data_IF_077303098557
#
_entry.id   IF_077303098557
#
_cell.length_a   1.000
_cell.length_b   1.000
_cell.length_c   1.000
_cell.angle_alpha   90.00
_cell.angle_beta   90.00
_cell.angle_gamma   90.00
#
_symmetry.space_group_name_H-M   'P 1'
#
loop_
_entity.id
_entity.type
_entity.pdbx_description
1 polymer ?
#
# COMPACT_ATOMS: atom_id res chain seq x y z
N UNK A 1 -14.52 -16.60 1.99
CA UNK A 1 -15.16 -15.86 2.60
C UNK A 1 -15.75 -14.22 2.78
N UNK A 2 -16.64 -13.88 3.01
CA UNK A 2 -18.00 -12.59 2.16
C UNK A 2 -17.71 -11.52 3.21
N UNK A 3 -17.01 -11.47 3.71
CA UNK A 3 -17.08 -10.10 4.73
C UNK A 3 -16.67 -9.18 3.94
N UNK A 4 -17.32 -8.00 4.65
CA UNK A 4 -16.96 -6.65 4.02
C UNK A 4 -15.98 -6.17 3.72
N UNK A 5 -14.37 -6.63 3.99
CA UNK A 5 -13.21 -6.06 3.88
C UNK A 5 -12.45 -7.09 3.11
N UNK A 6 -11.74 -6.69 1.94
CA UNK A 6 -10.60 -7.81 1.29
C UNK A 6 -10.12 -8.95 1.96
N UNK A 7 -10.27 -8.42 3.28
CA UNK A 7 -9.77 -9.70 4.20
C UNK A 7 -10.52 -9.71 5.25
N UNK A 8 -11.18 -10.74 6.12
CA UNK A 8 -11.88 -11.01 7.31
C UNK A 8 -11.81 -12.27 7.89
N UNK A 9 -11.59 -11.98 9.78
CA UNK A 9 -11.57 -12.96 10.35
C UNK A 9 -13.28 -13.08 11.22
N UNK A 10 -12.77 -14.23 11.61
CA UNK A 10 -14.65 -14.81 12.08
C UNK A 10 -14.30 -13.76 13.58
N UNK A 11 -16.20 -13.28 14.10
CA UNK A 11 -16.13 -13.04 15.36
C UNK A 11 -15.71 -14.17 16.27
N UNK A 12 -15.37 -13.99 17.61
CA UNK A 12 -15.55 -14.65 18.27
C UNK A 12 -16.66 -14.49 19.67
N UNK A 13 -18.09 -13.91 19.53
CA UNK A 13 -18.80 -13.87 20.42
C UNK A 13 -18.63 -14.01 22.27
N UNK A 14 -18.08 -14.90 22.30
CA UNK A 14 -17.95 -15.06 24.33
C UNK A 14 -16.50 -14.52 24.38
N UNK A 15 -16.07 -13.46 23.87
CA UNK A 15 -14.91 -12.17 24.54
C UNK A 15 -15.39 -10.86 23.72
N UNK A 16 -16.41 -10.55 23.28
CA UNK A 16 -16.74 -9.58 22.29
C UNK A 16 -15.74 -9.03 20.76
N UNK A 17 -14.91 -10.22 20.52
CA UNK A 17 -14.23 -9.91 19.44
C UNK A 17 -14.81 -9.67 18.21
N UNK A 18 -14.47 -8.78 17.65
CA UNK A 18 -15.19 -8.33 16.11
C UNK A 18 -15.08 -9.35 15.16
N UNK A 19 -15.53 -9.38 13.81
CA UNK A 19 -14.62 -9.72 12.75
C UNK A 19 -14.04 -9.05 12.44
N UNK A 20 -12.61 -9.18 12.69
CA UNK A 20 -11.24 -8.21 12.00
C UNK A 20 -11.42 -7.85 10.55
N UNK A 21 -11.53 -6.72 9.94
CA UNK A 21 -11.89 -6.22 9.23
C UNK A 21 -10.14 -5.99 8.36
N UNK A 22 -9.66 -6.37 7.36
CA UNK A 22 -8.33 -5.91 7.09
C UNK A 22 -8.64 -5.52 5.15
N UNK A 23 -8.00 -4.22 5.48
CA UNK A 23 -8.03 -3.58 4.15
C UNK A 23 -6.89 -2.90 3.20
N UNK A 24 -6.68 -2.84 2.17
CA UNK A 24 -6.08 -2.43 1.15
C UNK A 24 -6.12 -0.90 1.40
N UNK A 25 -5.21 -0.07 1.23
CA UNK A 25 -3.75 -0.11 0.67
C UNK A 25 -2.98 0.87 1.42
N UNK A 26 -1.70 0.59 1.03
CA UNK A 26 -0.81 1.57 1.36
C UNK A 26 -0.87 3.10 0.83
N UNK A 27 -1.75 3.19 0.47
CA UNK A 27 -1.92 4.82 0.08
C UNK A 27 -3.29 5.16 0.07
N UNK A 28 -4.38 4.68 0.90
CA UNK A 28 -5.80 4.96 1.08
C UNK A 28 -6.55 4.06 1.15
N UNK A 29 -7.99 4.09 1.77
CA UNK A 29 -8.61 3.10 1.91
C UNK A 29 -9.26 2.38 0.55
N UNK A 30 -8.78 1.15 0.29
CA UNK A 30 -9.13 0.90 -1.20
C UNK A 30 -10.82 0.24 -1.30
N UNK A 31 -11.52 0.56 -2.29
CA UNK A 31 -12.56 -0.04 -2.95
C UNK A 31 -13.94 0.38 -1.59
N UNK A 32 -13.51 1.95 -1.38
CA UNK A 32 -14.44 2.74 -0.56
C UNK A 32 -14.76 3.50 -1.37
N UNK A 33 -15.84 4.35 -0.76
CA UNK A 33 -15.97 6.05 -1.27
C UNK A 33 -15.46 6.97 -0.01
N UNK A 34 -15.37 8.01 -0.17
CA UNK A 34 -15.39 9.61 0.89
C UNK A 34 -14.20 9.20 1.56
N UNK A 35 -12.93 9.07 0.63
CA UNK A 35 -11.42 8.64 1.19
C UNK A 35 -10.85 9.18 0.72
N UNK A 36 -9.18 9.77 0.84
CA UNK A 36 -8.79 10.47 -0.04
C UNK A 36 -7.58 9.88 -0.62
N UNK A 37 -6.87 10.24 -1.54
CA UNK A 37 -6.09 8.97 -2.23
C UNK A 37 -4.73 10.25 -1.91
N UNK A 38 -3.51 9.39 -1.03
CA UNK A 38 -2.70 10.13 -0.87
C UNK A 38 -1.76 9.85 -1.83
N UNK A 39 -0.24 10.41 -1.80
CA UNK A 39 1.04 10.50 -2.39
C UNK A 39 1.63 8.55 -1.89
N UNK A 40 1.93 8.17 -3.07
CA UNK A 40 2.79 6.68 -2.80
C UNK A 40 3.98 7.06 -2.00
N UNK A 41 4.46 5.80 -1.23
CA UNK A 41 5.47 5.33 -0.48
C UNK A 41 6.45 6.36 -1.21
N UNK A 42 6.96 6.21 -2.54
CA UNK A 42 8.07 6.18 -3.26
C UNK A 42 7.96 8.07 -3.03
N UNK A 43 6.67 8.86 -3.41
CA UNK A 43 6.81 10.27 -2.97
C UNK A 43 7.17 10.76 -1.73
N UNK A 44 6.44 9.76 -0.71
CA UNK A 44 6.60 10.27 0.59
C UNK A 44 8.33 10.19 0.73
N UNK A 45 9.18 8.86 0.39
CA UNK A 45 10.30 8.75 0.82
C UNK A 45 11.18 9.91 0.04
N UNK A 46 10.21 10.47 -0.88
CA UNK A 46 11.38 11.92 -1.54
C UNK A 46 11.01 12.81 -0.88
N UNK A 47 10.20 13.15 -0.06
CA UNK A 47 10.33 14.01 1.17
C UNK A 47 11.57 14.26 1.97
N UNK A 48 12.16 13.10 2.45
CA UNK A 48 13.41 13.24 3.19
C UNK A 48 12.71 13.54 4.54
N UNK A 49 11.43 13.66 4.76
CA UNK A 49 10.98 14.32 6.09
C UNK A 49 9.69 13.53 6.57
N UNK A 50 10.66 13.23 8.13
CA UNK A 50 10.00 12.45 8.85
C UNK A 50 8.40 12.80 9.52
N UNK A 51 8.81 13.89 10.11
CA UNK A 51 7.32 14.63 10.23
C UNK A 51 5.93 14.34 9.20
N UNK A 52 6.68 14.77 7.61
CA UNK A 52 5.49 14.41 6.87
C UNK A 52 5.07 12.77 6.10
N UNK A 53 6.32 11.81 6.68
CA UNK A 53 6.25 10.40 6.90
C UNK A 53 4.97 10.39 8.14
N UNK A 54 4.91 10.64 9.20
CA UNK A 54 4.38 9.99 10.25
C UNK A 54 3.34 11.42 9.85
N UNK A 55 3.10 12.27 9.97
CA UNK A 55 1.67 12.96 9.33
C UNK A 55 0.45 11.95 8.15
N UNK A 56 1.35 12.14 7.26
CA UNK A 56 0.58 10.85 6.41
C UNK A 56 0.56 9.64 6.82
N UNK A 57 0.73 8.77 7.85
CA UNK A 57 0.52 7.47 8.66
C UNK A 57 -0.85 8.00 9.33
N UNK A 58 -0.59 8.99 9.95
CA UNK A 58 -1.53 9.24 11.08
C UNK A 58 -3.00 9.80 10.03
N UNK A 59 -3.16 10.40 9.02
CA UNK A 59 -4.64 10.61 8.51
C UNK A 59 -4.77 9.07 7.53
N UNK A 60 -3.55 8.07 6.84
CA UNK A 60 -3.84 7.58 6.48
C UNK A 60 -5.12 6.18 7.85
N UNK A 61 -4.36 6.29 8.74
CA UNK A 61 -4.93 5.65 10.61
C UNK A 61 -6.49 6.00 10.47
N UNK A 62 -6.55 7.41 10.58
CA UNK A 62 -7.80 8.31 10.77
C UNK A 62 -8.92 7.90 9.85
N UNK A 63 -8.40 7.41 8.56
CA UNK A 63 -9.49 7.40 7.49
C UNK A 63 -9.84 5.67 7.63
N UNK A 64 -8.92 4.99 8.03
CA UNK A 64 -8.78 3.35 8.29
C UNK A 64 -9.81 3.51 9.34
N UNK A 65 -9.90 4.00 10.43
CA UNK A 65 -10.32 4.11 11.50
C UNK A 65 -11.58 4.31 11.45
N UNK A 66 -12.33 5.71 10.53
CA UNK A 66 -13.23 6.00 9.91
C UNK A 66 -14.19 5.48 9.55
N UNK A 67 -13.86 4.00 8.90
CA UNK A 67 -14.97 3.45 7.67
C UNK A 67 -14.66 1.78 8.98
N UNK A 68 -14.18 1.80 9.96
CA UNK A 68 -14.49 0.66 11.07
C UNK A 68 -13.19 -0.90 10.30
N UNK A 69 -11.88 0.13 10.07
CA UNK A 69 -11.26 -1.28 9.24
C UNK A 69 -10.41 -1.47 10.72
N UNK A 70 -9.78 -2.81 11.21
CA UNK A 70 -9.27 -2.82 12.14
C UNK A 70 -7.79 -3.05 11.63
N UNK A 71 -7.06 -3.36 10.49
CA UNK A 71 -5.81 -3.27 9.72
C UNK A 71 -5.82 -2.87 8.89
N UNK A 72 -4.75 -1.81 8.89
CA UNK A 72 -4.05 -1.68 6.95
C UNK A 72 -2.96 -2.32 6.82
N UNK A 73 -3.17 -2.61 5.73
CA UNK A 73 -2.59 -3.38 4.86
C UNK A 73 -1.42 -2.76 4.22
N UNK A 74 -0.50 -2.02 5.32
CA UNK A 74 0.73 -1.96 4.74
C UNK A 74 1.79 -1.43 5.80
N UNK A 75 2.67 -0.37 5.87
CA UNK A 75 3.10 -0.05 4.50
C UNK A 75 4.16 -1.34 4.01
N UNK A 76 4.37 -0.77 2.26
CA UNK A 76 5.05 -1.70 2.10
C UNK A 76 6.34 -1.34 2.09
N UNK A 77 7.50 -1.66 2.32
CA UNK A 77 9.00 -1.60 2.29
C UNK A 77 9.72 -2.58 2.04
N UNK A 78 9.64 -3.44 0.91
CA UNK A 78 10.61 -3.98 0.19
C UNK A 78 11.43 -3.19 -0.57
N UNK A 79 13.16 -3.33 -1.10
CA UNK A 79 13.71 -2.63 -1.19
C UNK A 79 13.51 -3.01 -3.04
N UNK A 80 13.85 -1.46 -3.34
CA UNK A 80 13.47 -1.36 -4.78
C UNK A 80 14.99 -2.06 -5.15
N UNK A 81 15.27 -3.66 -5.92
CA UNK A 81 16.46 -3.65 -6.26
C UNK A 81 16.68 -4.12 -7.26
N UNK A 82 15.26 -4.02 -8.11
CA UNK A 82 15.63 -4.07 -9.60
C UNK A 82 14.76 -2.63 -10.08
N UNK A 83 14.59 -1.43 -10.49
CA UNK A 83 14.31 -0.24 -11.05
C UNK A 83 13.34 -0.77 -12.02
N UNK A 84 12.95 -1.50 -12.92
CA UNK A 84 11.73 -2.18 -13.05
C UNK A 84 10.68 -3.09 -12.71
N UNK A 85 11.01 -3.35 -11.13
CA UNK A 85 9.82 -4.07 -10.10
C UNK A 85 8.56 -3.31 -10.58
N UNK A 86 7.85 -3.93 -10.37
CA UNK A 86 6.67 -3.84 -10.63
C UNK A 86 5.80 -2.85 -9.54
N UNK A 87 6.18 -3.06 -8.42
CA UNK A 87 5.08 -2.44 -6.90
C UNK A 87 6.06 -1.64 -6.59
N UNK A 88 7.15 -0.86 -7.04
CA UNK A 88 8.43 -0.18 -6.12
C UNK A 88 7.69 0.83 -5.44
N UNK A 89 6.73 1.34 -6.38
CA UNK A 89 5.99 2.59 -6.05
C UNK A 89 5.55 2.83 -4.93
N UNK A 90 4.85 1.22 -4.46
CA UNK A 90 4.31 1.22 -3.05
C UNK A 90 5.02 1.28 -2.11
N UNK A 91 6.73 1.20 -1.85
CA UNK A 91 7.52 0.98 -1.00
C UNK A 91 8.48 2.44 -1.05
N UNK A 92 9.93 2.44 -0.16
CA UNK A 92 10.06 3.85 -0.11
C UNK A 92 11.63 4.22 -0.87
N UNK A 93 11.92 3.15 -1.60
CA UNK A 93 12.99 3.30 -2.22
C UNK A 93 14.10 2.25 -2.45
N UNK A 94 15.55 2.39 -2.73
CA UNK A 94 16.50 1.37 -2.99
C UNK A 94 17.37 1.39 -1.71
N UNK A 95 17.42 2.18 -0.83
CA UNK A 95 17.90 2.32 0.49
C UNK A 95 17.46 1.77 1.76
N UNK A 96 18.29 1.06 2.82
CA UNK A 96 17.60 0.11 3.77
C UNK A 96 17.12 1.11 5.11
N UNK A 97 18.51 2.29 5.26
CA UNK A 97 17.70 3.02 6.38
C UNK A 97 16.92 3.94 5.76
N UNK A 98 16.95 4.66 4.58
CA UNK A 98 15.67 5.67 3.86
C UNK A 98 14.18 4.74 4.26
N UNK A 99 14.66 3.17 3.59
CA UNK A 99 13.30 2.57 3.78
C UNK A 99 12.75 2.06 5.18
N UNK A 100 13.43 2.30 6.19
CA UNK A 100 13.32 1.76 7.51
C UNK A 100 13.08 2.93 8.09
N UNK A 101 13.59 4.16 8.21
CA UNK A 101 12.93 5.14 8.97
C UNK A 101 11.85 5.20 8.39
N UNK A 102 10.99 5.51 6.44
CA UNK A 102 9.81 6.08 6.07
C UNK A 102 9.06 4.51 6.85
N UNK A 103 9.33 3.16 7.26
CA UNK A 103 8.51 2.38 7.68
C UNK A 103 7.55 2.41 9.21
N UNK A 104 8.82 3.16 9.84
CA UNK A 104 8.92 2.94 11.28
C UNK A 104 8.06 4.28 11.62
N UNK A 105 8.12 5.37 10.80
CA UNK A 105 7.43 7.15 11.19
C UNK A 105 6.30 6.60 10.41
N UNK A 106 5.93 5.54 9.24
CA UNK A 106 4.16 5.41 8.93
C UNK A 106 3.33 4.78 9.80
N UNK A 107 3.84 3.85 10.72
CA UNK A 107 3.70 2.40 11.25
C UNK A 107 3.49 3.52 12.91
N UNK A 108 4.20 4.09 13.39
CA UNK A 108 3.92 5.18 14.25
C UNK A 108 2.60 5.91 13.93
N UNK A 109 2.55 6.64 13.03
CA UNK A 109 1.59 7.32 12.46
C UNK A 109 -0.02 6.58 12.46
N UNK A 110 -0.15 5.34 11.65
CA UNK A 110 -0.99 4.76 11.85
C UNK A 110 -1.82 3.76 13.40
N UNK A 111 -0.64 3.40 14.08
CA UNK A 111 -0.90 3.08 15.05
C UNK A 111 -1.45 3.84 16.27
N UNK A 112 -1.17 5.25 15.98
CA UNK A 112 -1.24 6.13 16.80
C UNK A 112 -2.48 6.57 17.29
N UNK A 113 -3.71 6.06 16.24
CA UNK A 113 -4.67 6.09 16.30
C UNK A 113 -6.02 4.78 16.27
N UNK A 114 -4.83 4.02 16.93
CA UNK A 114 -5.64 2.69 16.91
C UNK A 114 -5.87 1.49 15.74
N UNK A 115 -5.34 1.93 14.76
CA UNK A 115 -5.44 1.18 13.22
C UNK A 115 -4.08 0.27 13.27
N UNK A 116 -4.23 -1.00 13.25
CA UNK A 116 -2.98 -2.00 13.40
C UNK A 116 -2.38 -1.23 11.78
N UNK A 117 -1.12 -1.21 11.94
CA UNK A 117 0.03 -1.64 11.15
C UNK A 117 0.41 -2.97 10.63
N UNK A 118 0.41 -3.51 9.23
CA UNK A 118 0.67 -4.97 8.60
C UNK A 118 1.81 -4.49 7.49
N UNK A 119 3.03 -4.79 8.16
CA UNK A 119 4.71 -4.23 7.20
C UNK A 119 4.42 -5.41 6.24
N UNK A 120 4.64 -5.11 4.91
CA UNK A 120 4.86 -6.08 3.69
C UNK A 120 5.75 -5.66 2.78
N UNK A 121 6.12 -6.73 1.90
CA UNK A 121 5.59 -8.42 1.85
C UNK A 121 6.83 -8.52 2.74
N UNK A 122 7.01 -9.31 3.66
CA UNK A 122 8.43 -10.34 4.16
C UNK A 122 8.41 -11.55 4.13
N UNK A 123 9.59 -12.00 2.82
CA UNK A 123 10.67 -10.73 2.58
C UNK A 123 10.39 -11.18 0.98
N UNK A 124 11.57 -9.90 0.60
CA UNK A 124 12.51 -10.22 -0.83
C UNK A 124 11.61 -10.77 -2.10
N UNK A 125 10.28 -9.97 -1.92
CA UNK A 125 9.16 -10.08 -3.07
C UNK A 125 9.46 -8.98 -4.10
N UNK A 126 10.93 -8.59 -4.59
CA UNK A 126 11.18 -7.50 -5.06
C UNK A 126 11.43 -7.58 -7.02
N UNK A 127 10.21 -8.51 -7.33
CA UNK A 127 9.70 -8.93 -8.69
C UNK A 127 8.67 -9.32 -8.80
N UNK A 128 7.41 -9.07 -9.78
CA UNK A 128 6.09 -9.19 -9.82
C UNK A 128 6.21 -10.61 -10.58
N UNK A 129 6.96 -11.23 -11.49
CA UNK A 129 7.50 -12.11 -12.80
C UNK A 129 7.49 -13.29 -12.02
N UNK A 130 6.72 -13.84 -12.22
CA UNK A 130 6.90 -15.37 -10.93
C UNK A 130 7.28 -15.46 -9.66
N UNK A 131 6.23 -14.32 -9.09
CA UNK A 131 6.20 -14.28 -7.77
C UNK A 131 5.60 -15.02 -6.74
N UNK A 132 4.32 -15.98 -7.81
CA UNK A 132 3.84 -17.42 -7.54
C UNK A 132 4.73 -18.13 -7.21
N UNK A 133 5.88 -18.38 -7.92
CA UNK A 133 6.57 -19.96 -8.31
C UNK A 133 8.21 -19.63 -8.13
N UNK A 134 8.85 -17.99 -7.85
CA UNK A 134 9.73 -18.37 -8.06
C UNK A 134 10.87 -18.25 -6.33
N UNK A 135 11.95 -18.06 -6.46
CA UNK A 135 13.13 -18.41 -5.70
C UNK A 135 13.64 -16.98 -5.46
N UNK A 136 13.45 -15.81 -4.18
CA UNK A 136 15.05 -15.11 -4.11
C UNK A 136 15.65 -15.86 -2.85
N UNK A 137 16.71 -16.09 -3.65
CA UNK A 137 17.97 -16.39 -3.21
C UNK A 137 18.92 -15.85 -2.80
N UNK A 138 19.02 -14.98 -1.22
CA UNK A 138 19.79 -14.37 -0.39
C UNK A 138 20.68 -14.51 0.38
N UNK A 139 22.01 -14.31 0.73
CA UNK A 139 22.84 -14.71 1.73
C UNK A 139 23.09 -14.19 2.83
N UNK A 140 22.51 -14.28 4.09
CA UNK A 140 22.38 -14.11 5.40
C UNK A 140 22.74 -12.86 5.73
N UNK A 141 24.08 -12.21 5.32
CA UNK A 141 24.56 -11.14 5.29
C UNK A 141 23.71 -9.60 4.60
N UNK A 142 23.32 -10.16 3.03
CA UNK A 142 22.89 -9.16 2.29
C UNK A 142 21.14 -8.80 3.07
N UNK A 143 20.87 -10.13 3.84
CA UNK A 143 19.63 -10.41 4.23
C UNK A 143 19.40 -9.87 5.52
N UNK A 144 20.54 -9.63 6.63
CA UNK A 144 20.62 -8.47 7.73
C UNK A 144 20.48 -7.09 7.23
N UNK A 145 21.55 -6.53 6.70
CA UNK A 145 22.05 -5.81 6.49
C UNK A 145 21.20 -4.64 5.20
N UNK A 146 20.18 -5.49 4.25
CA UNK A 146 19.34 -5.16 3.49
C UNK A 146 18.42 -5.02 3.75
N UNK A 147 17.66 -6.34 3.49
CA UNK A 147 16.17 -6.53 3.13
C UNK A 147 15.42 -6.53 3.90
N UNK A 148 16.03 -7.39 5.55
CA UNK A 148 15.19 -7.12 6.90
C UNK A 148 15.25 -5.96 7.85
N UNK A 149 16.67 -5.05 7.23
CA UNK A 149 16.95 -3.67 7.87
C UNK A 149 15.58 -2.59 8.00
N UNK A 150 14.66 -2.50 6.97
CA UNK A 150 12.95 -2.12 7.00
C UNK A 150 12.20 -2.83 8.18
N UNK A 151 12.15 -3.67 7.86
CA UNK A 151 11.30 -4.78 8.80
C UNK A 151 11.75 -4.90 10.36
N UNK A 152 12.81 -4.98 10.79
CA UNK A 152 12.77 -4.44 11.69
C UNK A 152 12.97 -2.93 12.56
N UNK A 153 13.21 -1.91 11.77
CA UNK A 153 13.01 -1.06 12.10
C UNK A 153 10.99 -0.64 12.35
N UNK A 154 10.53 -1.83 12.16
CA UNK A 154 8.74 -2.07 11.66
C UNK A 154 8.49 -3.15 12.79
N UNK A 155 9.35 -3.24 13.26
CA UNK A 155 9.28 -4.43 14.33
C UNK A 155 9.65 -3.57 15.62
N UNK A 156 10.30 -2.29 15.99
CA UNK A 156 11.03 -1.50 16.92
C UNK A 156 9.91 -0.60 16.64
N UNK A 157 8.66 -0.31 15.62
CA UNK A 157 7.84 0.80 15.96
C UNK A 157 6.74 -0.05 16.87
N UNK A 158 6.67 -0.94 16.82
CA UNK A 158 6.16 -2.42 17.37
C UNK A 158 4.44 -2.68 16.68
N UNK A 159 5.24 -2.72 14.91
CA UNK A 159 4.02 -2.70 13.97
C UNK A 159 3.09 -4.22 14.50
N UNK A 160 1.77 -4.09 14.63
CA UNK A 160 1.03 -5.33 15.05
C UNK A 160 0.90 -6.46 14.05
N UNK A 161 1.34 -6.05 12.71
CA UNK A 161 1.55 -7.71 12.08
C UNK A 161 2.71 -6.85 10.90
N UNK A 162 2.63 -8.59 10.62
CA UNK A 162 3.76 -8.43 9.31
C UNK A 162 2.96 -9.52 7.96
N UNK A 163 2.79 -9.30 6.77
CA UNK A 163 2.59 -9.78 6.03
C UNK A 163 3.60 -10.74 5.19
N UNK A 164 3.40 -11.77 5.25
CA UNK A 164 4.43 -12.91 4.38
C UNK A 164 4.14 -12.83 2.99
N UNK A 165 5.33 -12.89 1.89
CA UNK A 165 5.15 -12.56 0.50
C UNK A 165 5.12 -14.32 0.28
N UNK A 166 4.65 -13.64 -1.08
CA UNK A 166 4.36 -14.79 -2.10
C UNK A 166 5.69 -15.80 -2.44
N UNK A 167 6.73 -15.42 -2.78
CA UNK A 167 7.89 -15.91 -3.45
C UNK A 167 8.34 -16.85 -2.48
N UNK A 168 9.52 -17.64 -2.50
CA UNK A 168 9.88 -18.66 -1.74
C UNK A 168 11.24 -17.53 -1.49
N UNK A 169 11.77 -18.28 -0.54
CA UNK A 169 13.29 -17.37 -0.32
C UNK A 169 14.27 -19.07 0.19
N UNK A 170 15.02 -18.78 -0.48
CA UNK A 170 15.97 -19.98 -0.44
C UNK A 170 15.44 -21.55 -0.90
N UNK A 171 14.29 -21.56 -1.81
CA UNK A 171 13.62 -22.41 -1.81
C UNK A 171 12.43 -23.19 -0.84
N UNK A 172 12.31 -22.38 -0.10
CA UNK A 172 10.85 -22.30 0.80
C UNK A 172 10.14 -20.91 0.54
N UNK A 173 8.52 -21.44 0.77
CA UNK A 173 7.89 -20.32 1.08
C UNK A 173 7.63 -19.40 1.87
N UNK A 174 7.74 -17.94 1.48
CA UNK A 174 8.00 -17.28 3.03
C UNK A 174 6.54 -17.33 3.57
N UNK A 175 5.80 -17.90 3.18
CA UNK A 175 4.85 -18.48 4.79
C UNK A 175 4.91 -19.80 5.43
N UNK A 176 5.99 -19.56 4.83
CA UNK A 176 6.41 -21.43 5.56
C UNK A 176 7.74 -21.33 5.59
N UNK A 177 8.38 -20.06 5.49
CA UNK A 177 9.85 -20.38 6.00
C UNK A 177 10.16 -20.18 7.68
N UNK A 178 10.44 -21.24 7.82
CA UNK A 178 11.17 -21.48 9.57
C UNK A 178 12.18 -20.21 9.80
N UNK A 179 12.93 -20.50 8.94
CA UNK A 179 14.88 -19.56 9.39
C UNK A 179 13.89 -17.82 9.30
N UNK A 180 13.28 -17.45 8.32
CA UNK A 180 12.66 -16.25 8.41
C UNK A 180 11.69 -16.12 9.42
N UNK A 181 10.78 -16.80 9.47
CA UNK A 181 9.00 -16.48 10.62
C UNK A 181 9.94 -16.90 11.91
N UNK A 182 10.48 -17.87 12.45
CA UNK A 182 10.36 -18.43 13.14
C UNK A 182 11.58 -18.04 13.74
N UNK A 183 13.04 -18.29 13.53
CA UNK A 183 14.29 -18.00 13.83
C UNK A 183 14.38 -16.49 13.85
N UNK A 184 14.03 -15.54 12.78
CA UNK A 184 14.72 -14.09 12.77
C UNK A 184 13.17 -13.32 13.54
N UNK A 185 12.15 -13.49 12.87
CA UNK A 185 11.08 -12.72 13.51
C UNK A 185 10.84 -12.94 15.10
N UNK A 186 10.35 -14.78 15.20
CA UNK A 186 9.63 -14.41 16.90
C UNK A 186 11.26 -14.59 17.30
N UNK A 187 12.21 -14.82 16.98
CA UNK A 187 13.41 -15.34 17.81
C UNK A 187 14.55 -14.27 17.98
N UNK A 188 15.03 -13.88 16.87
CA UNK A 188 16.18 -12.94 16.78
C UNK A 188 15.56 -11.39 17.24
N UNK A 189 14.48 -11.13 16.85
CA UNK A 189 13.72 -10.06 17.08
C UNK A 189 12.56 -10.07 17.95
N UNK A 190 12.72 -11.19 18.44
CA UNK A 190 11.48 -11.11 19.79
C UNK A 190 10.51 -10.80 19.86
N UNK A 191 9.76 -10.83 18.26
CA UNK A 191 8.66 -9.67 17.44
C UNK A 191 7.37 -10.70 18.44
N UNK A 192 6.34 -9.65 19.11
CA UNK A 192 5.56 -9.90 19.66
C UNK A 192 4.15 -9.97 19.15
N UNK A 193 4.00 -9.84 18.09
CA UNK A 193 2.95 -8.98 16.87
C UNK A 193 2.63 -10.61 16.06
N UNK A 194 1.96 -10.69 15.15
CA UNK A 194 1.42 -11.60 14.35
C UNK A 194 1.64 -11.82 13.21
N UNK A 195 1.73 -12.46 12.34
CA UNK A 195 2.50 -13.07 11.13
C UNK A 195 0.98 -13.32 10.09
N UNK A 196 0.39 -12.40 9.26
CA UNK A 196 -0.69 -13.11 8.11
C UNK A 196 -0.01 -13.46 6.65
N UNK A 197 -0.36 -14.53 6.22
CA UNK A 197 -0.25 -14.74 4.66
C UNK A 197 -0.93 -13.45 3.62
N UNK A 198 0.10 -13.14 2.96
CA UNK A 198 -0.46 -12.03 1.25
C UNK A 198 -1.47 -13.39 1.02
N UNK A 199 -2.42 -12.81 -0.33
CA UNK A 199 -3.86 -13.30 -0.42
C UNK A 199 -3.59 -14.62 -1.23
N UNK A 200 -3.75 -15.69 -0.52
CA UNK A 200 -3.18 -17.26 -1.13
C UNK A 200 -2.00 -17.22 -1.25
N UNK A 201 -0.98 -17.10 -0.46
CA UNK A 201 0.49 -16.89 0.19
C UNK A 201 0.47 -18.25 1.13
N UNK A 202 -0.10 -19.18 1.68
CA UNK A 202 -0.66 -20.37 2.57
C UNK A 202 -0.31 -21.15 1.94
N UNK A 203 0.01 -22.59 1.34
CA UNK A 203 0.53 -23.90 0.75
C UNK A 203 0.50 -25.11 1.63
N UNK A 204 0.34 -24.89 3.05
CA UNK A 204 0.00 -26.13 3.79
C UNK A 204 -0.83 -25.69 5.17
N UNK A 205 -1.47 -26.24 5.68
CA UNK A 205 -1.72 -26.57 6.94
C UNK A 205 -0.47 -26.93 7.96
N UNK A 206 0.38 -27.41 8.20
CA UNK A 206 1.52 -26.77 8.88
C UNK A 206 2.51 -25.75 8.50
N UNK A 207 1.88 -24.43 7.63
CA UNK A 207 2.58 -23.59 7.68
C UNK A 207 2.45 -22.97 8.92
N UNK A 208 1.81 -23.35 10.14
CA UNK A 208 1.24 -22.92 11.49
C UNK A 208 2.72 -23.19 12.29
N UNK A 209 3.44 -24.62 11.69
CA UNK A 209 4.69 -24.88 12.70
C UNK A 209 5.47 -23.96 12.36
N UNK A 210 5.60 -23.14 11.28
CA UNK A 210 6.52 -22.82 10.73
C UNK A 210 6.62 -21.09 10.71
N UNK A 211 5.37 -20.77 11.60
CA UNK A 211 5.33 -19.10 12.05
C UNK A 211 4.53 -18.39 11.72
N UNK A 212 3.62 -18.91 10.81
CA UNK A 212 2.18 -18.37 10.46
C UNK A 212 1.10 -18.22 11.22
N UNK A 213 0.67 -17.14 11.69
CA UNK A 213 -0.54 -17.07 12.61
C UNK A 213 -1.81 -16.67 11.95
N UNK A 214 -1.79 -16.20 10.85
CA UNK A 214 -3.35 -15.73 10.31
C UNK A 214 -2.89 -16.47 8.54
N UNK A 215 -4.32 -17.08 7.77
CA UNK A 215 -4.29 -17.34 6.77
C UNK A 215 -5.17 -16.26 6.30
N UNK A 216 -4.57 -15.49 5.04
CA UNK A 216 -5.64 -14.57 4.42
C UNK A 216 -5.70 -15.03 2.57
N UNK A 217 -7.19 -15.34 2.03
CA UNK A 217 -8.02 -15.01 2.20
C UNK A 217 -8.88 -16.04 3.10
N UNK A 218 -7.87 -17.07 3.51
CA UNK A 218 -8.93 -18.30 4.15
C UNK A 218 -9.19 -19.59 3.39
N UNK A 219 -9.04 -19.02 2.06
CA UNK A 219 -9.45 -20.49 1.18
C UNK A 219 -7.63 -20.87 0.56
N UNK A 220 -7.85 -21.99 0.21
CA UNK A 220 -6.50 -22.65 -0.84
C UNK A 220 -6.61 -21.58 -1.94
N UNK A 221 -7.83 -21.38 -2.74
CA UNK A 221 -8.15 -20.85 -4.09
C UNK A 221 -9.30 -19.83 -4.17
N UNK A 222 -9.39 -19.15 -4.52
CA UNK A 222 -10.49 -17.89 -4.07
C UNK A 222 -11.84 -18.49 -4.69
N UNK A 223 -12.79 -18.59 -3.78
CA UNK A 223 -13.82 -19.08 -4.26
C UNK A 223 -14.22 -20.65 -3.75
N UNK A 224 -12.97 -21.16 -3.53
CA UNK A 224 -12.95 -22.90 -3.29
C UNK A 224 -13.65 -23.42 -2.28
N UNK A 225 -14.04 -22.73 -0.69
CA UNK A 225 -14.56 -22.71 0.24
C UNK A 225 -13.75 -24.33 0.74
N UNK A 226 -12.28 -24.62 0.16
CA UNK A 226 -11.50 -25.09 0.99
C UNK A 226 -10.53 -24.29 1.55
N UNK A 227 -9.78 -24.51 3.00
CA UNK A 227 -8.91 -23.87 3.88
C UNK A 227 -7.79 -24.93 4.00
N UNK A 228 -6.30 -24.18 3.89
CA UNK A 228 -5.01 -24.98 4.91
C UNK A 228 -5.54 -24.89 6.50
N UNK A 229 -6.31 -23.48 6.97
CA UNK A 229 -6.62 -23.51 8.33
C UNK A 229 -8.12 -24.29 8.38
N UNK A 230 -9.01 -23.32 9.47
CA UNK A 230 -10.50 -23.94 9.92
C UNK A 230 -10.49 -25.32 10.00
N UNK A 231 -11.24 -26.31 9.36
CA UNK A 231 -11.32 -27.63 10.25
C UNK A 231 -9.99 -28.42 9.94
N UNK A 232 -8.94 -28.14 8.34
CA UNK A 232 -8.02 -28.75 8.71
C UNK A 232 -7.01 -29.10 9.50
N UNK A 233 -6.72 -27.25 10.30
CA UNK A 233 -6.46 -27.07 11.46
C UNK A 233 -6.82 -28.32 12.66
N UNK A 234 -7.63 -27.90 12.67
CA UNK A 234 -8.60 -28.79 14.05
C UNK A 234 -8.08 -30.12 14.01
N UNK A 235 -7.97 -30.84 12.62
CA UNK A 235 -7.65 -32.36 11.75
C UNK A 235 -6.47 -32.26 13.04
N UNK A 236 -5.66 -31.39 12.40
CA UNK A 236 -4.02 -31.29 12.52
C UNK A 236 -3.57 -31.37 13.86
N UNK A 237 -4.27 -30.51 14.70
CA UNK A 237 -4.21 -30.32 16.11
C UNK A 237 -4.49 -32.00 16.63
N UNK A 238 -6.14 -32.57 16.38
CA UNK A 238 -6.19 -33.86 17.02
C UNK A 238 -5.35 -34.85 16.51
N UNK A 239 -4.72 -34.36 15.43
CA UNK A 239 -3.81 -35.78 14.86
C UNK A 239 -2.24 -35.73 15.72
N UNK A 240 -2.23 -34.48 16.50
CA UNK A 240 -0.74 -34.15 16.66
C UNK A 240 0.33 -33.85 15.60
N UNK A 241 0.07 -33.34 15.00
CA UNK A 241 0.58 -32.88 13.92
C UNK A 241 1.02 -31.41 14.29
N UNK A 242 0.06 -30.41 15.06
CA UNK A 242 -0.02 -29.52 14.97
C UNK A 242 -0.38 -29.75 16.65
N UNK A 243 1.11 -28.79 17.78
CA UNK A 243 0.63 -28.87 18.88
C UNK A 243 -0.39 -27.71 19.46
N UNK A 244 -1.35 -27.89 20.67
CA UNK A 244 -2.84 -26.98 20.85
C UNK A 244 -2.15 -25.74 21.24
N UNK A 245 -0.84 -25.41 21.86
CA UNK A 245 0.24 -24.56 22.38
C UNK A 245 0.55 -23.33 21.00
N UNK A 246 0.93 -23.98 20.38
CA UNK A 246 0.81 -23.52 19.03
C UNK A 246 -0.02 -22.58 18.17
N UNK A 247 -0.95 -22.93 18.64
CA UNK A 247 -2.78 -22.13 17.59
C UNK A 247 -3.17 -21.44 19.05
N UNK A 248 -2.72 -21.86 20.08
CA UNK A 248 -2.84 -20.21 21.41
C UNK A 248 -2.50 -19.52 21.30
N UNK A 249 -1.05 -19.62 21.03
CA UNK A 249 0.35 -18.41 20.40
C UNK A 249 -0.34 -17.54 19.41
N UNK A 250 -0.97 -18.22 18.54
CA UNK A 250 -1.43 -17.60 17.11
C UNK A 250 -2.46 -16.80 17.48
N UNK A 251 -3.64 -17.19 18.33
CA UNK A 251 -4.39 -16.36 18.85
C UNK A 251 -4.08 -15.20 19.86
N UNK A 252 -3.10 -15.57 20.68
CA UNK A 252 -2.86 -14.60 21.86
C UNK A 252 -2.28 -13.31 20.73
N UNK A 253 -1.19 -13.79 20.10
CA UNK A 253 -0.25 -12.86 18.89
C UNK A 253 -1.59 -10.97 18.34
N UNK A 254 -2.25 -12.27 17.91
CA UNK A 254 -3.76 -11.76 17.30
C UNK A 254 -4.51 -10.63 18.15
N UNK A 255 -4.94 -11.54 19.06
CA UNK A 255 -5.50 -10.62 20.49
C UNK A 255 -4.20 -9.49 21.29
N UNK A 256 -3.36 -9.93 20.97
CA UNK A 256 -2.43 -8.65 21.84
C UNK A 256 -2.50 -7.58 20.92
N UNK A 257 -1.97 -7.61 19.91
CA UNK A 257 -2.31 -6.58 18.86
C UNK A 257 -3.77 -5.76 18.88
N UNK A 258 -4.93 -6.65 18.60
CA UNK A 258 -6.33 -6.23 18.80
C UNK A 258 -6.46 -5.15 19.94
N UNK A 259 -6.00 -5.57 21.70
CA UNK A 259 -5.95 -5.03 22.46
C UNK A 259 -5.04 -3.59 22.86
N UNK A 260 -3.78 -3.94 22.49
CA UNK A 260 -2.52 -2.90 22.44
C UNK A 260 -3.12 -1.98 21.68
N UNK A 261 -3.84 -1.72 20.65
CA UNK A 261 -4.51 -0.81 20.00
C UNK A 261 -5.86 -0.07 20.42
N UNK A 262 -6.09 -0.41 21.43
CA UNK A 262 -7.44 -0.26 21.96
C UNK A 262 -8.59 -0.30 21.01
N UNK A 263 -8.90 -1.48 19.98
CA UNK A 263 -9.96 -2.23 19.13
C UNK A 263 -10.95 -2.99 20.57
N UNK A 264 -11.05 -2.81 21.21
CA UNK A 264 -12.00 -3.57 22.07
C UNK A 264 -12.49 -2.80 23.07
N UNK A 265 -12.37 -1.46 22.52
CA UNK A 265 -13.19 0.02 23.75
C UNK A 265 -13.91 0.59 22.95
N UNK A 266 -14.77 1.00 22.45
CA UNK A 266 -15.53 1.82 21.22
C UNK A 266 -14.80 2.15 20.20
N UNK A 267 -14.70 0.81 19.23
CA UNK A 267 -13.64 0.43 18.06
C UNK A 267 -14.98 0.83 17.14
N UNK A 268 -14.92 1.93 15.97
CA UNK A 268 -16.34 1.87 14.42
C UNK A 268 -16.67 0.67 14.28
N UNK A 269 -17.83 0.11 14.24
CA UNK A 269 -18.23 -0.76 13.28
C UNK A 269 -17.64 -0.49 11.88
N UNK A 270 -17.43 -1.51 11.26
CA UNK A 270 -17.33 -1.48 9.84
C UNK A 270 -18.25 -0.68 8.72
N UNK A 271 -18.56 -0.11 7.95
CA UNK A 271 -19.19 0.48 7.13
C UNK A 271 -19.05 0.51 5.64
N UNK A 272 -17.97 -0.04 5.31
CA UNK A 272 -17.38 -0.41 4.11
C UNK A 272 -18.39 -1.77 3.49
N UNK A 273 -18.31 -1.90 1.70
CA UNK A 273 -18.65 -3.45 1.39
C UNK A 273 -17.28 -3.42 -0.48
N UNK A 274 -16.46 -3.87 -0.16
CA UNK A 274 -15.21 -3.56 -1.07
C UNK A 274 -15.74 -4.23 -2.68
N UNK A 275 -16.89 -5.15 -2.60
CA UNK A 275 -17.19 -5.86 -3.52
C UNK A 275 -17.73 -4.99 -4.69
N UNK A 276 -18.88 -4.32 -3.94
CA UNK A 276 -19.70 -3.22 -4.91
C UNK A 276 -19.90 -2.07 -3.73
N UNK A 277 -19.27 -0.69 -4.46
CA UNK A 277 -19.50 0.78 -3.88
C UNK A 277 -20.77 1.12 -3.92
N UNK A 278 -21.51 0.43 -4.78
CA UNK A 278 -23.24 1.16 -4.98
C UNK A 278 -23.93 0.40 -4.05
N UNK A 279 -23.24 -1.01 -3.61
CA UNK A 279 -24.29 -1.81 -2.26
C UNK A 279 -24.68 -0.99 -1.36
N UNK A 280 -25.99 -1.21 -0.58
CA UNK A 280 -26.49 -0.34 0.52
C UNK A 280 -25.99 -0.41 1.64
N UNK A 281 -25.01 -1.86 1.68
CA UNK A 281 -24.10 -2.12 3.04
C UNK A 281 -23.00 -1.08 3.13
N UNK A 282 -22.51 -0.11 2.30
CA UNK A 282 -21.45 0.96 2.09
C UNK A 282 -22.52 2.16 2.65
N UNK A 283 -21.90 2.80 3.40
CA UNK A 283 -22.61 3.61 4.29
C UNK A 283 -22.34 4.92 4.06
N UNK A 284 -20.95 5.24 2.90
CA UNK A 284 -20.43 6.58 2.22
C UNK A 284 -20.32 7.53 3.70
N UNK A 285 -19.84 7.12 4.26
CA UNK A 285 -19.30 7.83 5.45
C UNK A 285 -17.89 8.68 5.56
N UNK A 286 -17.97 10.01 5.52
CA UNK A 286 -16.83 10.75 4.84
C UNK A 286 -16.33 10.74 5.79
N UNK A 287 -14.73 10.41 5.47
CA UNK A 287 -13.42 10.08 6.72
C UNK A 287 -12.51 11.11 5.83
N UNK A 288 -12.46 12.01 4.79
CA UNK A 288 -11.37 13.00 4.22
C UNK A 288 -10.80 14.01 5.05
N UNK A 289 -11.67 14.38 6.18
CA UNK A 289 -11.37 15.51 6.61
C UNK A 289 -10.53 16.79 6.35
N UNK A 290 -9.64 16.88 6.99
CA UNK A 290 -8.59 18.38 6.11
C UNK A 290 -7.48 17.37 5.59
N UNK A 291 -7.59 16.36 4.98
CA UNK A 291 -6.19 15.14 4.72
C UNK A 291 -6.07 15.92 3.47
N UNK A 292 -6.83 16.90 2.74
CA UNK A 292 -6.23 17.08 1.05
C UNK A 292 -5.48 18.12 1.24
N UNK A 293 -5.04 18.99 2.49
CA UNK A 293 -3.70 19.90 2.68
C UNK A 293 -2.82 19.47 3.01
N UNK A 294 -2.28 18.16 3.89
CA UNK A 294 -1.60 17.20 3.80
C UNK A 294 -1.06 16.69 2.87
N UNK A 295 -1.94 15.93 2.20
CA UNK A 295 -1.95 15.17 0.39
C UNK A 295 -0.67 16.32 -0.60
N UNK A 296 -1.77 17.51 -0.80
CA UNK A 296 -0.80 18.73 -1.45
C UNK A 296 0.53 19.48 -1.28
N UNK A 297 0.82 19.08 0.75
CA UNK A 297 2.13 19.40 0.95
C UNK A 297 2.79 18.30 0.84
N UNK A 298 2.75 17.03 0.96
CA UNK A 298 3.68 16.11 0.17
C UNK A 298 3.29 16.13 -1.03
N UNK A 299 2.41 16.53 -1.39
CA UNK A 299 2.88 16.09 -3.30
C UNK A 299 4.51 17.80 -3.39
N UNK A 300 3.80 18.77 -3.20
CA UNK A 300 5.12 19.50 -3.16
C UNK A 300 6.32 19.33 -2.96
N UNK A 301 6.68 18.64 -1.42
CA UNK A 301 7.63 18.55 -0.80
C UNK A 301 8.12 17.67 -1.62
N UNK A 302 7.82 16.00 -2.14
CA UNK A 302 8.41 14.89 -3.14
C UNK A 302 8.32 15.60 -4.26
N UNK A 303 8.56 16.63 -4.82
CA UNK A 303 8.88 17.33 -6.10
C UNK A 303 10.35 17.23 -6.45
N UNK A 304 11.05 16.62 -6.98
CA UNK A 304 12.43 16.89 -7.18
C UNK A 304 13.30 17.59 -8.49
N UNK A 305 13.72 18.68 -8.46
CA UNK A 305 13.94 19.39 -9.45
C UNK A 305 15.32 19.18 -9.81
N UNK A 306 15.33 17.71 -10.60
CA UNK A 306 16.77 17.43 -11.58
C UNK A 306 17.41 18.07 -12.11
N UNK A 307 16.64 19.31 -12.80
CA UNK A 307 17.58 20.21 -13.63
C UNK A 307 17.00 21.33 -13.95
N UNK A 308 17.69 21.96 -13.96
CA UNK A 308 17.67 24.21 -13.72
C UNK A 308 18.98 24.75 -14.22
N UNK A 309 18.43 25.19 -15.31
CA UNK A 309 19.46 25.87 -16.42
C UNK A 309 19.01 27.38 -16.81
N UNK A 310 20.02 28.16 -16.67
CA UNK A 310 19.09 29.31 -16.81
C UNK A 310 18.66 30.35 -15.45
N UNK A 311 18.12 29.68 -14.68
CA UNK A 311 17.09 30.33 -13.83
C UNK A 311 15.85 30.02 -14.30
N UNK A 312 15.84 29.05 -15.18
CA UNK A 312 14.51 29.02 -16.17
C UNK A 312 13.20 28.58 -15.47
N UNK A 313 13.46 28.07 -13.74
CA UNK A 313 11.95 27.72 -12.57
C UNK A 313 13.23 28.54 -11.14
N UNK A 314 12.39 29.47 -10.69
CA UNK A 314 10.49 29.15 -10.54
C UNK A 314 10.24 30.47 -11.96
N UNK A 315 9.07 30.09 -12.51
CA UNK A 315 8.37 30.56 -13.20
C UNK A 315 7.55 31.83 -12.61
N UNK A 316 8.31 33.21 -14.08
CA UNK A 316 7.35 34.63 -13.34
C UNK A 316 6.83 35.09 -14.39
N UNK A 317 5.79 34.22 -14.20
CA UNK A 317 4.18 35.21 -15.33
C UNK A 317 4.83 35.40 -16.81
N UNK A 318 4.90 34.18 -17.66
CA UNK A 318 5.61 34.64 -18.71
C UNK A 318 4.17 34.66 -19.43
N UNK A 319 4.72 35.21 -20.79
CA UNK A 319 3.33 35.96 -22.12
C UNK A 319 2.41 34.54 -22.58
N UNK A 320 3.18 33.94 -22.73
CA UNK A 320 2.29 32.10 -23.04
C UNK A 320 2.99 30.70 -22.42
N UNK A 321 2.42 29.77 -22.29
CA UNK A 321 2.98 28.23 -21.57
C UNK A 321 1.90 27.84 -22.86
N UNK A 322 2.81 26.95 -23.49
CA UNK A 322 2.69 25.02 -24.04
C UNK A 322 2.12 24.00 -22.86
N UNK A 323 1.06 23.37 -22.84
CA UNK A 323 1.28 22.30 -22.18
C UNK A 323 0.92 21.32 -23.47
N UNK A 324 1.92 20.51 -23.01
CA UNK A 324 1.95 19.32 -24.13
C UNK A 324 2.10 17.58 -23.14
N UNK A 325 1.39 16.64 -23.89
CA UNK A 325 1.58 15.57 -23.43
C UNK A 325 -0.15 14.84 -22.76
N UNK A 326 -0.16 13.71 -22.50
CA UNK A 326 -1.55 13.44 -22.33
C UNK A 326 -1.38 13.04 -20.46
N UNK A 327 -0.17 13.10 -20.29
CA UNK A 327 -0.07 12.94 -18.79
C UNK A 327 -0.34 14.73 -18.25
N UNK A 328 -0.84 15.34 -18.68
CA UNK A 328 -1.19 16.65 -18.16
C UNK A 328 -2.43 16.81 -18.24
N UNK A 329 -3.57 15.95 -18.60
CA UNK A 329 -4.76 16.18 -18.63
C UNK A 329 -5.66 15.08 -18.21
N UNK A 330 -6.74 14.87 -17.94
CA UNK A 330 -7.69 13.45 -17.80
C UNK A 330 -7.53 12.30 -18.62
N UNK A 331 -7.77 11.71 -17.65
CA UNK A 331 -7.89 10.01 -18.16
C UNK A 331 -9.31 10.31 -18.94
N UNK A 332 -9.37 9.64 -20.03
CA UNK A 332 -10.47 9.84 -20.91
C UNK A 332 -11.64 8.52 -20.47
N UNK A 333 -12.00 7.68 -19.71
CA UNK A 333 -12.46 7.00 -18.52
C UNK A 333 -13.04 7.33 -17.28
N UNK A 334 -12.39 8.85 -16.89
CA UNK A 334 -12.75 9.17 -15.58
C UNK A 334 -11.69 9.05 -15.08
N UNK A 335 -11.58 9.82 -13.63
CA UNK A 335 -10.66 9.30 -12.64
C UNK A 335 -10.52 8.02 -12.14
N UNK A 336 -11.27 7.15 -11.80
CA UNK A 336 -11.08 6.28 -11.31
C UNK A 336 -11.98 5.14 -12.84
N UNK A 337 -11.64 5.16 -13.74
CA UNK A 337 -12.18 4.50 -14.86
C UNK A 337 -11.71 3.02 -15.25
N UNK A 338 -10.25 3.59 -14.55
CA UNK A 338 -9.37 2.08 -15.33
C UNK A 338 -9.73 0.84 -13.89
N UNK A 339 -10.12 -0.01 -13.89
CA UNK A 339 -10.02 -1.09 -12.61
C UNK A 339 -8.93 -1.36 -12.02
N UNK A 340 -8.61 -1.00 -10.96
CA UNK A 340 -7.68 -1.09 -10.08
C UNK A 340 -6.26 -0.30 -10.66
N UNK A 341 -6.64 1.07 -11.09
CA UNK A 341 -5.71 2.14 -11.88
C UNK A 341 -4.90 1.64 -13.37
N UNK A 342 -5.35 0.21 -13.72
CA UNK A 342 -4.77 -0.60 -14.31
C UNK A 342 -4.59 0.37 -15.84
N UNK A 343 -4.28 1.54 -16.24
CA UNK A 343 -4.20 2.03 -17.33
C UNK A 343 -2.80 3.10 -17.25
N UNK A 344 -2.15 3.87 -17.81
CA UNK A 344 -1.54 5.12 -17.91
C UNK A 344 -2.37 6.03 -19.50
N UNK A 345 -3.18 6.90 -18.66
CA UNK A 345 -4.39 7.46 -19.88
C UNK A 345 -4.78 8.90 -18.64
N UNK A 346 -4.26 10.04 -19.31
CA UNK A 346 -4.15 11.15 -18.46
C UNK A 346 -2.95 11.01 -17.35
N UNK A 347 -3.25 12.11 -16.69
CA UNK A 347 -1.91 12.59 -15.11
C UNK A 347 -1.88 10.95 -14.27
N UNK A 348 -0.88 10.51 -14.24
CA UNK A 348 -0.34 9.23 -13.48
C UNK A 348 -0.02 9.42 -11.94
N UNK A 349 -1.22 9.77 -11.65
CA UNK A 349 -1.60 9.82 -9.85
C UNK A 349 -0.96 8.73 -9.34
N UNK A 350 -0.98 7.34 -9.41
CA UNK A 350 -0.57 6.19 -8.63
C UNK A 350 -0.22 4.77 -9.84
N UNK A 351 0.45 3.90 -9.29
CA UNK A 351 0.45 3.03 -10.32
C UNK A 351 -0.60 1.60 -9.69
N UNK A 352 -0.93 0.76 -10.41
CA UNK A 352 -1.88 -0.02 -10.65
C UNK A 352 -1.96 -1.40 -9.43
N UNK A 353 -2.48 -1.50 -9.16
CA UNK A 353 -2.72 -3.29 -8.46
C UNK A 353 -3.36 -2.94 -6.84
N UNK A 354 -2.96 -3.64 -6.33
CA UNK A 354 -3.73 -3.52 -4.61
C UNK A 354 -3.24 -2.42 -3.95
N UNK A 355 -2.13 -1.60 -4.23
CA UNK A 355 -1.66 -0.77 -3.95
C UNK A 355 -2.63 0.72 -3.82
N UNK A 356 -3.84 0.44 -4.30
CA UNK A 356 -4.41 1.50 -4.96
C UNK A 356 -5.63 2.13 -4.04
N UNK A 357 -6.04 3.46 -4.21
CA UNK A 357 -7.20 3.71 -3.53
C UNK A 357 -8.42 4.22 -4.74
N UNK A 358 -9.78 4.53 -4.32
CA UNK A 358 -10.22 5.54 -5.24
C UNK A 358 -10.19 7.11 -5.22
N UNK A 359 -9.87 7.96 -5.81
CA UNK A 359 -10.08 9.27 -5.78
C UNK A 359 -11.42 9.62 -5.54
N UNK A 360 -11.29 10.97 -4.88
CA UNK A 360 -12.56 11.80 -4.61
C UNK A 360 -12.56 12.68 -5.71
N UNK A 361 -11.44 13.01 -6.12
CA UNK A 361 -11.06 14.27 -7.28
C UNK A 361 -9.89 14.09 -7.44
N UNK A 362 -9.27 14.72 -9.13
CA UNK A 362 -7.98 14.52 -9.40
C UNK A 362 -8.12 15.69 -10.20
N UNK A 363 -6.97 16.45 -9.59
CA UNK A 363 -6.62 17.85 -9.96
C UNK A 363 -4.84 18.02 -11.01
N UNK A 364 -5.35 18.35 -12.06
CA UNK A 364 -4.95 17.90 -13.48
C UNK A 364 -3.41 18.69 -13.44
N UNK A 365 -2.24 18.79 -13.94
CA UNK A 365 -1.56 20.00 -14.30
C UNK A 365 -2.04 20.85 -14.97
N UNK A 366 -2.92 20.41 -16.44
CA UNK A 366 -3.27 21.49 -17.30
C UNK A 366 -4.48 22.36 -16.62
N UNK A 367 -5.30 22.15 -15.77
CA UNK A 367 -6.47 22.12 -14.53
C UNK A 367 -5.85 23.69 -13.65
N UNK A 368 -4.96 22.77 -13.07
CA UNK A 368 -3.61 23.97 -11.82
C UNK A 368 -2.86 24.81 -12.69
N UNK A 369 -2.47 24.66 -14.02
CA UNK A 369 -1.42 25.61 -14.48
C UNK A 369 -2.32 26.86 -15.18
N UNK A 370 -3.51 26.27 -15.88
CA UNK A 370 -4.48 27.56 -16.49
C UNK A 370 -4.84 28.31 -15.33
N UNK A 371 -5.27 27.78 -14.24
CA UNK A 371 -5.70 28.51 -13.11
C UNK A 371 -4.87 29.68 -12.74
N UNK A 372 -3.54 29.30 -12.26
CA UNK A 372 -2.48 29.79 -12.17
C UNK A 372 -2.60 31.15 -13.83
N UNK A 373 -2.30 30.65 -14.38
CA UNK A 373 -1.78 31.45 -15.51
C UNK A 373 -2.91 32.46 -15.87
N UNK A 374 -4.29 32.22 -15.72
CA UNK A 374 -5.25 33.36 -15.50
C UNK A 374 -4.89 34.89 -14.49
N UNK A 375 -4.75 34.15 -13.45
CA UNK A 375 -4.45 35.10 -12.39
C UNK A 375 -3.01 36.00 -13.48
N UNK A 376 -2.32 35.37 -13.98
CA UNK A 376 -0.74 35.97 -13.99
C UNK A 376 -1.04 37.09 -15.97
N UNK A 377 -2.20 36.63 -16.20
CA UNK A 377 -2.57 37.11 -17.83
C UNK A 377 -1.96 36.04 -18.92
N UNK A 378 -0.97 34.85 -18.58
CA UNK A 378 -0.82 34.16 -18.91
C UNK A 378 -1.76 33.68 -20.40
N UNK A 379 -1.19 33.32 -21.53
CA UNK A 379 -2.16 32.54 -22.34
C UNK A 379 -1.60 31.13 -22.28
N UNK A 380 -2.44 29.89 -22.39
CA UNK A 380 -2.29 28.39 -22.41
C UNK A 380 -2.61 27.81 -23.68
N UNK A 381 -2.11 27.18 -24.26
CA UNK A 381 -2.23 26.28 -25.06
C UNK A 381 -2.03 25.15 -24.92
N UNK A 382 -2.55 24.06 -25.27
CA UNK A 382 -1.94 22.40 -24.77
C UNK A 382 -2.07 21.62 -25.99
N UNK A 383 -1.96 20.43 -26.31
CA UNK A 383 -1.74 19.36 -27.15
C UNK A 383 -1.37 18.15 -26.14
N UNK A 384 -2.56 16.86 -25.84
CA UNK A 384 -2.76 16.26 -25.12
C UNK A 384 -2.49 14.32 -25.64
N UNK A 385 -2.11 14.86 -27.02
CA UNK A 385 -1.92 13.70 -27.53
C UNK A 385 -0.31 13.46 -27.80
N UNK A 386 -0.02 11.85 -27.18
CA UNK A 386 1.21 12.01 -27.36
C UNK A 386 2.03 11.16 -29.11
N UNK A 387 1.20 11.29 -29.46
CA UNK A 387 1.52 10.94 -30.75
C UNK A 387 1.38 11.63 -32.06
N UNK A 388 1.15 12.55 -31.45
CA UNK A 388 0.72 14.16 -31.83
C UNK A 388 1.92 15.03 -32.15
N UNK A 389 2.88 14.87 -32.54
CA UNK A 389 4.40 15.33 -32.26
C UNK A 389 4.40 16.60 -33.07
N UNK A 390 4.12 16.74 -34.64
CA UNK A 390 3.69 17.47 -34.88
C UNK A 390 3.20 18.84 -34.44
N UNK A 391 1.40 18.65 -33.96
CA UNK A 391 0.81 19.65 -33.35
C UNK A 391 1.99 20.29 -31.86
N UNK A 392 2.74 19.02 -31.01
CA UNK A 392 3.43 19.37 -29.96
C UNK A 392 4.47 20.27 -30.40
N UNK A 393 4.97 20.31 -31.38
CA UNK A 393 6.41 20.99 -31.64
C UNK A 393 5.61 22.57 -32.47
N UNK A 394 4.62 22.69 -33.23
CA UNK A 394 3.78 23.81 -33.50
C UNK A 394 3.43 24.87 -32.00
N UNK A 395 2.94 24.13 -30.89
CA UNK A 395 2.55 25.16 -29.84
C UNK A 395 3.72 25.21 -29.10
N UNK A 396 4.78 24.65 -29.03
CA UNK A 396 6.01 24.50 -28.52
C UNK A 396 6.76 25.98 -28.91
N UNK A 397 6.85 25.58 -30.14
CA UNK A 397 7.43 26.56 -31.06
C UNK A 397 7.09 28.20 -30.83
N UNK A 398 5.53 28.35 -30.74
CA UNK A 398 4.78 29.69 -30.64
C UNK A 398 4.61 30.50 -28.69
N UNK A 399 4.73 29.46 -27.93
CA UNK A 399 5.23 29.84 -26.01
C UNK A 399 6.33 30.49 -26.05
N UNK A 400 6.43 31.38 -24.80
CA UNK A 400 7.16 31.57 -24.06
C UNK A 400 7.94 30.54 -23.29
N UNK A 401 6.92 29.52 -22.77
CA UNK A 401 7.48 28.35 -22.17
C UNK A 401 6.75 27.57 -22.91
N UNK A 402 7.53 26.00 -22.95
CA UNK A 402 6.67 24.91 -22.94
C UNK A 402 7.04 23.66 -22.03
N UNK A 403 6.00 23.25 -21.81
CA UNK A 403 6.15 22.25 -19.94
C UNK A 403 5.29 20.98 -20.80
N UNK A 404 6.76 19.92 -20.68
CA UNK A 404 6.32 18.60 -21.20
C UNK A 404 5.77 17.43 -20.13
N UNK A 405 4.62 17.11 -20.21
CA UNK A 405 4.11 15.96 -19.19
C UNK A 405 4.35 14.50 -19.84
N UNK A 406 5.45 13.67 -19.24
CA UNK A 406 5.38 12.16 -19.07
C UNK A 406 5.17 11.55 -18.77
N UNK A 407 4.87 9.80 -18.40
CA UNK A 407 4.67 9.26 -17.38
C UNK A 407 5.23 7.89 -17.94
N UNK A 408 5.79 7.21 -16.82
CA UNK A 408 5.73 5.89 -16.98
C UNK A 408 5.14 5.28 -15.75
N UNK A 409 4.76 3.62 -15.84
CA UNK A 409 3.59 3.18 -15.41
C UNK A 409 3.79 2.09 -14.91
N UNK A 410 3.82 1.40 -13.63
CA UNK A 410 4.05 -0.22 -13.10
C UNK A 410 3.08 -0.35 -12.30
N UNK A 411 2.78 -2.17 -11.40
CA UNK A 411 1.80 -1.90 -10.97
C UNK A 411 1.84 -3.44 -10.34
N UNK A 412 1.26 -3.75 -9.32
CA UNK A 412 1.20 -5.63 -9.10
C UNK A 412 -0.17 -6.06 -9.69
N UNK A 413 0.29 -7.51 -9.58
CA UNK A 413 -0.43 -8.40 -10.40
C UNK A 413 -1.68 -8.87 -9.87
N UNK A 414 -3.05 -8.45 -9.89
CA UNK A 414 -3.82 -9.00 -9.35
C UNK A 414 -3.90 -10.47 -9.32
N UNK A 415 -3.65 -11.62 -8.53
CA UNK A 415 -4.59 -13.02 -8.52
C UNK A 415 -6.17 -12.45 -8.32
N UNK A 416 -6.96 -12.78 -9.43
CA UNK A 416 -8.39 -12.34 -9.25
C UNK A 416 -8.68 -12.44 -8.09
N UNK A 417 -9.54 -11.55 -7.27
CA UNK A 417 -11.08 -11.29 -6.27
C UNK A 417 -12.10 -11.85 -7.28
#
# INVERSE_FOLDING_TARGET
>A
MNGPCVGNTPAVPTIDYPSLCLQDSPMGVRYASEVSAFPAGVNTAATFNRTLIRARGVALGEEFRGKGIHVYLGPDMNIMRTAAGGRNWEGFGADPYLSGEASYETIIGVQSVGVQGSAKHFINNDQEHFRESSSSNVDDRAQHEIYLAPFLKSAQANVASFMCSYNQINGSWSCENDKMLNDIVKGEWGYPGYIQSDWGATHSTLAVNFGLDMTMPGDITFGSNTTYFGQALIDAVNSGDVPEDRVSDMALRILAAWYLLGQDEGYPETNIWAWDLNDPRNLHVDVQADHASLIREIADASTILLKNENGTLPLSAPGSIAIIGNGAGNNSQGINGCVDRSCNDGVLAVGWGSGTAEFPYLITPLDAITARAAEDGTTVTSSLSDSDTDRAAEIAAAADVAIVFISSDSGGRISHC
#
